data_IF_330676095097
#
_entry.id   IF_330676095097
#
_cell.length_a   1.000
_cell.length_b   1.000
_cell.length_c   1.000
_cell.angle_alpha   90.00
_cell.angle_beta   90.00
_cell.angle_gamma   90.00
#
_symmetry.space_group_name_H-M   'P 1'
#
loop_
_entity.id
_entity.type
_entity.pdbx_description
1 polymer ?
#
# COMPACT_ATOMS: atom_id res chain seq x y z
N UNK A 1 -11.37 -2.62 2.70
CA UNK A 1 -10.79 -1.13 2.33
C UNK A 1 -10.68 -0.51 4.16
N UNK A 2 -11.58 -0.32 4.77
CA UNK A 2 -11.76 0.23 5.75
C UNK A 2 -10.15 -0.51 6.74
N UNK A 3 -9.85 -1.52 6.43
CA UNK A 3 -8.79 -1.86 7.44
C UNK A 3 -7.79 -1.70 6.84
N UNK A 4 -6.92 -1.45 5.11
CA UNK A 4 -6.18 -0.84 4.95
C UNK A 4 -5.59 0.41 5.70
N UNK A 5 -6.95 1.02 4.94
CA UNK A 5 -7.03 2.63 5.36
C UNK A 5 -6.56 2.49 6.95
N UNK A 6 -7.16 2.07 7.70
CA UNK A 6 -6.84 2.08 9.47
C UNK A 6 -5.24 1.59 9.65
N UNK A 7 -4.50 0.61 9.02
CA UNK A 7 -3.39 0.25 8.81
C UNK A 7 -2.56 1.63 8.89
N UNK A 8 -2.83 2.08 7.75
CA UNK A 8 -2.15 3.22 6.95
C UNK A 8 -2.14 4.61 8.03
N UNK A 9 -3.29 4.73 8.80
CA UNK A 9 -3.26 5.91 9.00
C UNK A 9 -2.58 5.73 10.20
N UNK A 10 -2.45 4.13 11.06
CA UNK A 10 -1.95 4.18 12.24
C UNK A 10 -0.30 4.12 11.80
N UNK A 11 0.22 3.96 10.79
CA UNK A 11 1.71 4.57 10.95
C UNK A 11 2.32 5.74 10.60
N UNK A 12 2.77 6.23 11.61
CA UNK A 12 3.32 7.57 11.42
C UNK A 12 4.35 8.05 10.60
N UNK A 13 5.27 6.62 10.33
CA UNK A 13 6.46 7.22 9.36
C UNK A 13 6.28 7.25 8.14
N UNK A 14 4.93 6.32 7.95
CA UNK A 14 4.47 6.26 6.55
C UNK A 14 3.95 7.82 6.17
N UNK A 15 2.94 8.54 7.15
CA UNK A 15 2.12 9.46 7.08
C UNK A 15 3.12 10.89 6.40
N UNK A 16 4.35 10.59 7.37
CA UNK A 16 5.64 11.68 7.47
C UNK A 16 6.09 11.99 6.01
N UNK A 17 6.43 10.16 5.64
CA UNK A 17 7.22 10.18 4.27
C UNK A 17 6.04 10.79 3.19
N UNK A 18 4.41 10.96 3.15
CA UNK A 18 3.50 11.23 2.35
C UNK A 18 3.31 12.50 2.71
N UNK A 19 3.11 13.24 3.55
CA UNK A 19 2.91 15.03 3.63
C UNK A 19 4.07 15.42 3.59
N UNK A 20 5.10 15.06 4.11
CA UNK A 20 6.39 16.32 4.18
C UNK A 20 7.36 15.94 2.92
N UNK A 21 7.43 17.03 2.49
CA UNK A 21 8.29 17.19 1.08
C UNK A 21 9.57 17.61 1.34
N UNK A 22 9.86 17.59 2.76
CA UNK A 22 11.51 17.76 2.62
C UNK A 22 12.48 16.39 3.17
N UNK A 23 13.73 16.58 2.94
CA UNK A 23 14.68 15.63 2.92
C UNK A 23 14.55 15.24 4.43
N UNK A 24 13.89 16.11 5.98
CA UNK A 24 14.64 15.45 6.74
C UNK A 24 12.83 15.26 7.54
N UNK A 25 11.94 14.67 5.91
CA UNK A 25 10.57 14.36 6.60
C UNK A 25 10.03 13.44 7.73
N UNK A 26 11.59 12.35 7.84
CA UNK A 26 11.25 11.27 9.44
C UNK A 26 11.69 12.14 10.44
N UNK A 27 12.21 13.15 10.40
CA UNK A 27 12.12 14.08 11.60
C UNK A 27 11.28 14.99 12.34
N UNK A 28 10.31 15.18 11.24
CA UNK A 28 9.06 16.09 11.55
C UNK A 28 8.42 15.73 12.54
N UNK A 29 7.46 16.13 12.76
CA UNK A 29 6.55 15.91 14.08
C UNK A 29 5.36 15.14 13.33
N UNK A 30 5.04 13.80 14.28
CA UNK A 30 3.53 13.49 13.86
C UNK A 30 2.72 14.15 13.24
N UNK A 31 1.95 13.73 12.48
CA UNK A 31 0.43 14.61 11.71
C UNK A 31 -0.66 14.40 12.93
N UNK A 32 -1.00 15.67 13.04
CA UNK A 32 -2.85 15.64 13.49
C UNK A 32 -3.67 14.52 12.78
N UNK A 33 -4.49 13.94 13.62
CA UNK A 33 -5.55 13.40 12.81
C UNK A 33 -6.58 13.82 11.64
N UNK A 34 -6.85 15.51 11.35
CA UNK A 34 -7.26 15.90 10.67
C UNK A 34 -5.96 15.81 9.22
N UNK A 35 -4.87 16.17 9.43
CA UNK A 35 -3.97 16.47 8.46
C UNK A 35 -3.35 14.44 7.78
N UNK A 36 -3.22 13.65 8.78
CA UNK A 36 -3.32 12.34 8.39
C UNK A 36 -5.17 11.91 7.66
N UNK A 37 -6.30 12.53 7.77
CA UNK A 37 -7.04 12.21 6.77
C UNK A 37 -7.37 12.75 5.14
N UNK A 38 -6.43 14.35 5.57
CA UNK A 38 -6.35 14.75 3.99
C UNK A 38 -5.40 14.03 3.29
N UNK A 39 -4.40 13.19 3.46
CA UNK A 39 -3.85 12.26 2.85
C UNK A 39 -4.19 11.65 2.04
N UNK A 40 -5.73 11.20 2.50
CA UNK A 40 -6.98 9.83 1.67
C UNK A 40 -7.34 11.20 0.29
N UNK A 41 -7.34 10.59 -0.97
CA UNK A 41 -8.01 11.48 -1.65
C UNK A 41 -6.40 12.52 -2.56
N UNK A 42 -5.26 13.12 -1.80
CA UNK A 42 -4.38 13.39 -2.07
C UNK A 42 -3.24 12.83 -2.80
N UNK A 43 -3.04 11.84 -1.45
CA UNK A 43 -1.96 11.19 -1.69
C UNK A 43 -2.12 9.98 -1.71
N UNK A 44 -2.95 9.61 -1.03
CA UNK A 44 -3.64 7.53 -1.34
C UNK A 44 -4.85 8.12 -1.75
N UNK A 45 -4.64 6.93 -3.24
CA UNK A 45 -5.78 7.12 -3.71
C UNK A 45 -5.94 5.48 -4.12
N UNK A 46 -7.62 5.34 -4.16
CA UNK A 46 -7.68 4.04 -4.36
C UNK A 46 -8.65 4.12 -5.56
N UNK A 47 -7.57 3.78 -6.60
CA UNK A 47 -8.40 3.39 -8.23
C UNK A 47 -7.71 2.95 -9.57
N UNK A 48 -8.09 2.37 -10.45
CA UNK A 48 -7.41 1.71 -10.64
C UNK A 48 -6.70 2.41 -12.06
N UNK A 49 -6.37 3.54 -11.88
CA UNK A 49 -6.01 4.51 -12.82
C UNK A 49 -4.90 5.63 -12.12
N UNK A 50 -3.97 5.32 -12.58
CA UNK A 50 -3.21 6.71 -12.31
C UNK A 50 -3.46 7.94 -12.51
N UNK A 51 -3.51 9.06 -11.67
CA UNK A 51 -3.99 10.16 -12.08
C UNK A 51 -3.15 11.32 -10.95
N UNK A 52 -1.73 11.84 -11.60
CA UNK A 52 -1.08 13.06 -11.20
C UNK A 52 -1.65 14.31 -11.01
N UNK A 53 -1.47 15.16 -10.45
CA UNK A 53 -1.73 16.54 -9.70
C UNK A 53 -0.53 16.59 -9.66
N UNK A 54 0.04 17.35 -10.06
CA UNK A 54 1.09 18.49 -10.46
C UNK A 54 1.62 19.22 -8.71
N UNK A 55 0.34 19.35 -7.77
CA UNK A 55 0.89 19.62 -6.82
C UNK A 55 1.41 18.60 -5.59
N UNK A 56 1.05 17.48 -6.13
CA UNK A 56 1.07 16.73 -4.52
C UNK A 56 2.88 15.61 -5.25
N UNK A 57 3.76 15.42 -4.39
CA UNK A 57 4.72 15.55 -4.66
C UNK A 57 5.16 13.76 -4.42
N UNK A 58 4.28 13.00 -3.71
CA UNK A 58 4.74 11.71 -3.32
C UNK A 58 2.74 10.99 -3.43
N UNK A 59 3.41 10.22 -4.17
CA UNK A 59 1.82 8.99 -4.25
C UNK A 59 1.96 7.78 -3.54
N UNK A 60 0.81 7.46 -3.29
CA UNK A 60 0.58 5.68 -3.33
C UNK A 60 -1.04 5.56 -3.92
N UNK A 61 -1.07 4.51 -4.83
CA UNK A 61 -2.09 4.17 -5.35
C UNK A 61 -2.15 3.30 -4.91
N UNK A 62 -3.89 2.38 -4.86
CA UNK A 62 -4.13 0.99 -4.38
C UNK A 62 -4.75 0.72 -5.54
N UNK A 63 -4.20 -0.49 -5.83
CA UNK A 63 -5.15 -1.22 -6.71
C UNK A 63 -5.17 -2.68 -6.55
N UNK A 64 -6.53 -3.25 -6.79
CA UNK A 64 -6.80 -4.92 -6.89
C UNK A 64 -7.16 -5.18 -8.42
N UNK A 65 -6.10 -6.00 -8.59
CA UNK A 65 -6.27 -7.15 -9.75
C UNK A 65 -6.35 -8.22 -9.99
N UNK A 66 -6.35 -8.89 -10.63
CA UNK A 66 -6.66 -10.37 -11.22
C UNK A 66 -7.29 -11.05 -9.94
N UNK A 67 -8.78 -10.92 -10.45
CA UNK A 67 -9.62 -11.77 -9.48
C UNK A 67 -9.82 -13.07 -10.64
N UNK A 68 -9.15 -13.68 -10.31
CA UNK A 68 -8.88 -15.25 -10.93
C UNK A 68 -9.48 -16.43 -9.87
N UNK A 69 -10.37 -17.43 -10.24
CA UNK A 69 -10.34 -18.33 -9.71
C UNK A 69 -9.02 -19.19 -9.20
N UNK A 70 -9.19 -20.01 -8.16
CA UNK A 70 -8.04 -20.27 -8.30
C UNK A 70 -8.01 -21.72 -8.67
N UNK A 71 -7.20 -22.21 -9.72
CA UNK A 71 -6.25 -23.38 -10.02
C UNK A 71 -6.63 -24.37 -9.54
N UNK A 72 -6.62 -24.88 -7.89
CA UNK A 72 -6.63 -26.10 -7.28
C UNK A 72 -8.36 -26.18 -6.58
N UNK A 73 -8.58 -24.77 -6.39
CA UNK A 73 -10.08 -24.85 -5.08
C UNK A 73 -10.90 -23.75 -6.27
N UNK A 74 -11.67 -24.18 -6.69
CA UNK A 74 -13.04 -23.03 -7.90
C UNK A 74 -13.59 -22.30 -7.04
N UNK A 75 -13.28 -22.63 -5.50
CA UNK A 75 -14.77 -21.96 -4.35
C UNK A 75 -13.61 -20.59 -4.13
N UNK A 76 -12.31 -20.45 -3.87
CA UNK A 76 -11.04 -19.55 -4.11
C UNK A 76 -11.01 -19.24 -4.60
N UNK A 77 -10.74 -17.21 -5.01
CA UNK A 77 -10.19 -16.23 -5.76
C UNK A 77 -8.86 -15.75 -5.17
N UNK A 78 -8.19 -15.84 -6.15
CA UNK A 78 -6.56 -15.12 -6.03
C UNK A 78 -6.80 -13.95 -6.24
N UNK A 79 -6.45 -13.15 -5.32
CA UNK A 79 -6.33 -11.42 -5.64
C UNK A 79 -4.85 -10.84 -5.34
N UNK A 80 -4.88 -9.80 -6.30
CA UNK A 80 -3.58 -8.89 -6.39
C UNK A 80 -3.84 -7.75 -5.40
N UNK A 81 -2.78 -7.27 -5.05
CA UNK A 81 -3.06 -5.94 -4.41
C UNK A 81 -1.83 -5.56 -4.94
N UNK A 82 -2.18 -4.26 -5.49
CA UNK A 82 -0.78 -3.43 -6.14
C UNK A 82 -0.60 -2.30 -5.18
N UNK A 83 0.24 -1.60 -4.88
CA UNK A 83 0.70 -0.73 -4.15
C UNK A 83 1.53 0.14 -5.02
N UNK A 84 1.39 0.90 -5.73
CA UNK A 84 2.09 1.85 -6.60
C UNK A 84 2.46 3.31 -5.95
N UNK A 85 3.63 3.26 -5.95
CA UNK A 85 4.57 4.26 -5.04
C UNK A 85 5.06 5.00 -5.40
N UNK A 86 4.34 6.18 -6.14
CA UNK A 86 5.04 7.56 -6.88
C UNK A 86 5.89 8.98 -6.42
N UNK A 87 7.01 8.85 -6.27
CA UNK A 87 7.39 10.12 -6.04
C UNK A 87 7.94 11.34 -7.06
N UNK A 88 7.72 12.61 -7.43
CA UNK A 88 8.75 13.26 -7.70
C UNK A 88 9.98 13.10 -7.46
N UNK A 89 11.04 13.42 -8.46
CA UNK A 89 12.61 13.47 -8.66
C UNK A 89 12.87 14.44 -8.00
N UNK A 90 12.63 15.26 -7.28
CA UNK A 90 13.00 16.63 -6.25
C UNK A 90 12.93 15.92 -4.97
N UNK A 91 12.12 15.07 -4.60
CA UNK A 91 11.82 14.46 -3.35
C UNK A 91 12.18 13.22 -3.32
N UNK A 92 12.60 12.46 -4.18
CA UNK A 92 13.36 11.67 -4.21
C UNK A 92 14.36 10.98 -3.08
N UNK A 93 15.40 11.86 -2.82
CA UNK A 93 16.75 11.95 -1.57
C UNK A 93 16.11 12.35 -0.33
N UNK A 94 16.40 11.52 0.87
CA UNK A 94 16.09 12.04 1.95
C UNK A 94 17.25 12.43 2.83
N UNK A 95 17.36 12.80 4.13
CA UNK A 95 18.54 12.28 4.92
C UNK A 95 19.20 11.18 4.48
N UNK A 96 20.38 11.52 4.94
CA UNK A 96 21.44 9.84 5.09
C UNK A 96 21.62 9.32 3.80
N UNK A 97 21.29 9.69 2.61
CA UNK A 97 21.85 8.93 1.35
C UNK A 97 20.11 7.85 1.32
N UNK A 98 18.94 7.72 2.12
CA UNK A 98 18.24 7.48 1.95
C UNK A 98 17.26 7.94 0.70
N UNK A 99 16.18 6.54 0.04
CA UNK A 99 15.22 6.97 -0.73
C UNK A 99 13.76 7.09 -0.65
N UNK A 100 13.62 8.17 -0.89
CA UNK A 100 11.95 7.94 -0.12
C UNK A 100 10.88 7.00 -0.82
N UNK A 101 10.91 6.68 -1.66
CA UNK A 101 9.77 5.52 -2.79
C UNK A 101 10.06 4.35 -1.98
N UNK A 102 11.28 3.97 -1.73
CA UNK A 102 11.98 2.42 -0.74
C UNK A 102 11.96 2.92 0.36
N UNK A 103 11.90 4.02 1.23
CA UNK A 103 11.58 4.10 2.73
C UNK A 103 9.70 3.32 2.17
N UNK A 104 8.83 4.15 1.89
CA UNK A 104 7.74 4.38 1.84
C UNK A 104 7.56 2.51 1.47
N UNK A 105 7.88 1.82 0.53
CA UNK A 105 7.60 0.28 0.17
C UNK A 105 8.05 -0.26 1.57
N UNK A 106 9.17 0.03 2.42
CA UNK A 106 9.37 -0.32 3.56
C UNK A 106 8.41 -0.16 4.96
N UNK A 107 8.08 0.68 4.76
CA UNK A 107 6.68 0.81 5.70
C UNK A 107 5.30 0.13 5.00
N UNK A 108 5.27 -0.02 3.80
CA UNK A 108 3.78 -0.85 3.39
C UNK A 108 4.49 -1.79 3.77
N UNK A 109 5.62 -3.05 3.43
CA UNK A 109 5.62 -4.09 3.23
C UNK A 109 5.50 -4.47 4.91
N UNK A 110 6.28 -3.38 5.85
CA UNK A 110 5.98 -4.16 7.24
C UNK A 110 4.76 -3.99 7.94
N UNK A 111 3.63 -2.73 7.29
CA UNK A 111 1.99 -3.02 7.24
C UNK A 111 1.22 -4.42 7.02
N UNK A 112 1.66 -4.79 5.35
CA UNK A 112 1.08 -5.60 4.58
C UNK A 112 1.54 -7.49 4.47
N UNK A 113 2.76 -7.00 4.52
CA UNK A 113 3.36 -8.65 4.35
C UNK A 113 3.06 -8.98 5.87
N UNK A 114 2.99 -10.68 5.06
CA UNK A 114 2.25 -11.43 6.14
C UNK A 114 1.07 -11.43 7.25
N UNK A 115 0.45 -10.48 6.92
CA UNK A 115 -0.60 -9.98 8.04
C UNK A 115 -2.09 -10.38 6.85
N UNK A 116 -2.77 -11.34 7.79
CA UNK A 116 -4.76 -11.28 7.64
C UNK A 116 -5.48 -10.17 7.29
N UNK A 117 -5.78 -9.68 6.68
CA UNK A 117 -6.92 -8.92 6.37
C UNK A 117 -8.26 -9.63 6.15
N UNK A 118 -9.23 -9.17 7.10
CA UNK A 118 -10.71 -9.80 6.91
C UNK A 118 -11.30 -9.79 5.76
N UNK A 119 -12.07 -10.36 5.11
CA UNK A 119 -12.38 -9.98 3.47
C UNK A 119 -11.61 -9.95 3.11
N UNK A 120 -10.13 -10.41 2.34
CA UNK A 120 -9.59 -10.25 1.41
C UNK A 120 -8.34 -11.41 1.92
N UNK A 121 -7.78 -11.53 2.93
CA UNK A 121 -7.11 -12.97 3.27
C UNK A 121 -5.95 -12.96 3.60
N UNK A 122 -4.89 -13.52 4.07
CA UNK A 122 -3.26 -13.78 4.00
C UNK A 122 -2.64 -12.80 3.05
N UNK A 123 -1.87 -12.17 3.30
CA UNK A 123 -1.30 -11.18 2.10
C UNK A 123 0.41 -11.59 2.30
N UNK A 124 0.75 -12.03 1.02
CA UNK A 124 1.95 -12.21 0.85
C UNK A 124 2.95 -11.53 -0.34
N UNK A 125 4.05 -11.04 0.10
CA UNK A 125 4.60 -10.52 -0.74
C UNK A 125 5.58 -11.16 -1.70
N UNK A 126 4.85 -10.83 -3.09
CA UNK A 126 5.06 -11.45 -4.64
C UNK A 126 6.31 -10.79 -5.32
N UNK A 127 6.31 -9.33 -5.42
CA UNK A 127 7.67 -8.93 -5.37
C UNK A 127 7.34 -7.27 -5.86
N UNK A 128 8.13 -6.57 -6.15
CA UNK A 128 8.12 -5.07 -6.53
C UNK A 128 9.05 -4.55 -8.06
N UNK A 129 8.53 -4.16 -8.90
CA UNK A 129 8.70 -3.62 -9.97
C UNK A 129 9.32 -1.90 -9.89
N UNK A 130 10.36 -1.55 -10.94
CA UNK A 130 10.27 0.20 -11.34
C UNK A 130 9.37 0.67 -11.96
N UNK A 131 8.71 1.57 -11.44
CA UNK A 131 7.46 2.42 -12.45
C UNK A 131 8.39 3.40 -12.21
N UNK A 132 8.42 3.90 -13.91
CA UNK A 132 8.92 5.40 -14.46
C UNK A 132 7.16 5.86 -15.13
N UNK A 133 7.04 6.98 -14.93
CA UNK A 133 5.98 7.71 -15.42
C UNK A 133 6.05 8.78 -16.45
N UNK A 134 6.91 8.99 -15.92
CA UNK A 134 7.33 10.64 -17.14
C UNK A 134 8.68 10.94 -16.71
N UNK A 135 9.56 12.41 -17.26
CA UNK A 135 11.14 12.97 -16.92
C UNK A 135 10.47 13.25 -15.17
N UNK A 136 9.23 13.68 -14.83
CA UNK A 136 9.50 14.45 -13.10
C UNK A 136 8.87 12.92 -11.90
N UNK A 137 8.09 12.10 -12.52
CA UNK A 137 7.90 11.02 -11.44
C UNK A 137 8.60 9.88 -11.69
N UNK A 138 8.78 9.29 -11.02
CA UNK A 138 8.93 7.60 -10.68
C UNK A 138 9.08 6.68 -9.28
N UNK A 139 9.16 5.43 -9.37
CA UNK A 139 8.79 4.76 -8.30
C UNK A 139 8.87 3.59 -8.04
N UNK A 140 7.66 2.39 -7.28
CA UNK A 140 7.77 1.41 -7.53
C UNK A 140 6.80 0.84 -7.31
N UNK A 141 6.14 -0.29 -7.69
CA UNK A 141 5.19 -1.01 -8.17
C UNK A 141 5.36 -2.10 -7.07
N UNK A 142 4.96 -2.47 -5.78
CA UNK A 142 4.97 -3.69 -4.83
C UNK A 142 3.26 -4.28 -5.15
N UNK A 143 4.00 -5.76 -5.17
CA UNK A 143 2.63 -6.88 -5.39
C UNK A 143 2.35 -7.41 -4.10
N UNK A 144 0.73 -7.82 -3.81
CA UNK A 144 0.93 -8.95 -2.57
C UNK A 144 0.20 -9.77 -3.36
N UNK A 145 -0.04 -11.02 -3.32
CA UNK A 145 -0.85 -12.20 -3.50
C UNK A 145 -2.37 -12.16 -2.04
N UNK A 146 -3.12 -12.10 -2.70
CA UNK A 146 -4.25 -12.45 -1.28
C UNK A 146 -5.15 -13.60 -1.27
N UNK A 147 -4.49 -14.21 -0.14
CA UNK A 147 -5.16 -15.77 -0.71
C UNK A 147 -6.35 -15.70 0.43
N UNK A 148 -7.29 -16.07 -0.11
CA UNK A 148 -8.82 -15.79 0.37
C UNK A 148 -8.99 -17.34 0.88
N UNK A 149 -9.29 -18.09 2.26
CA UNK A 149 -9.93 -19.30 2.44
C UNK A 149 -8.89 -19.89 3.25
N UNK A 150 -8.31 -19.63 4.17
CA UNK A 150 -7.55 -20.86 5.41
C UNK A 150 -8.39 -20.42 6.39
N UNK A 151 -9.33 -19.40 6.83
CA UNK A 151 -9.91 -19.67 8.17
C UNK A 151 -10.84 -19.76 8.15
N UNK A 152 -12.03 -19.82 6.84
CA UNK A 152 -13.47 -20.28 7.30
C UNK A 152 -13.53 -21.66 7.41
N UNK A 153 -12.12 -22.67 7.20
CA UNK A 153 -12.67 -24.09 7.55
C UNK A 153 -12.68 -24.20 9.46
N UNK A 154 -12.33 -23.06 9.97
CA UNK A 154 -11.67 -23.31 11.33
C UNK A 154 -13.56 -22.65 12.00
N UNK A 155 -13.87 -22.32 11.38
CA UNK A 155 -15.47 -21.59 11.88
C UNK A 155 -16.93 -22.26 11.49
N UNK A 156 -16.82 -23.06 11.02
CA UNK A 156 -18.15 -23.86 10.37
C UNK A 156 -18.47 -24.98 10.95
N UNK A 157 -19.20 -24.82 11.31
CA UNK A 157 -20.38 -26.06 12.68
C UNK A 157 -19.84 -27.11 11.51
N UNK A 158 -19.43 -27.99 12.58
CA UNK A 158 -18.85 -29.79 11.84
C UNK A 158 -20.23 -30.19 11.68
N UNK A 159 -20.68 -31.00 10.26
CA UNK A 159 -21.57 -31.20 9.70
C UNK A 159 -21.96 -32.24 10.36
N UNK A 160 -21.37 -32.79 11.59
CA UNK A 160 -21.70 -34.03 12.30
C UNK A 160 -22.51 -33.88 13.96
N UNK A 161 -23.00 -32.67 14.40
CA UNK A 161 -23.34 -32.00 15.38
C UNK A 161 -24.83 -32.48 15.52
#
# INVERSE_FOLDING_TARGET
>A
MELITNMMLKNDRFKRLLHYNTKDALDRPNLTQEESLELFGKNIKIVPKLYIDGSVLSYVIISFDNFTPNATNPEFRDNIISFDIICHFDQWQLKDFQLRPYRIAAEIDTMFNGKHLTGIGNLEFMGANQIILNDEFAGLSLMYSAIHGEEDKKNMPNPAD
#
